data_IF_523126649881
#
_entry.id   IF_523126649881
#
_cell.length_a   1.000
_cell.length_b   1.000
_cell.length_c   1.000
_cell.angle_alpha   90.00
_cell.angle_beta   90.00
_cell.angle_gamma   90.00
#
_symmetry.space_group_name_H-M   'P 1'
#
loop_
_entity.id
_entity.type
_entity.pdbx_description
1 polymer ?
#
# COMPACT_ATOMS: atom_id res chain seq x y z
N UNK A 1 -0.72 15.95 -5.24
CA UNK A 1 -2.09 14.99 -5.04
C UNK A 1 -2.04 13.95 -5.89
N UNK A 2 -1.79 13.19 -6.63
CA UNK A 2 -2.15 12.89 -8.06
C UNK A 2 -3.37 11.79 -7.78
N UNK A 3 -4.56 12.48 -8.51
CA UNK A 3 -5.93 11.94 -8.84
C UNK A 3 -5.21 10.83 -10.17
N UNK A 4 -6.01 9.27 -9.79
CA UNK A 4 -5.56 8.07 -10.95
C UNK A 4 -6.11 8.60 -11.98
N UNK A 5 -5.21 8.31 -12.91
CA UNK A 5 -6.56 8.47 -14.42
C UNK A 5 -7.67 7.56 -14.05
N UNK A 6 -8.25 8.09 -14.87
CA UNK A 6 -10.06 6.90 -14.48
C UNK A 6 -9.67 5.98 -15.77
N UNK A 7 -8.94 6.36 -17.61
CA UNK A 7 -8.37 4.98 -17.73
C UNK A 7 -7.25 4.45 -18.03
N UNK A 8 -7.28 3.43 -17.42
CA UNK A 8 -5.68 2.57 -17.37
C UNK A 8 -5.43 1.82 -18.40
N UNK A 9 -4.20 1.82 -19.47
CA UNK A 9 -3.89 1.02 -19.97
C UNK A 9 -3.30 -0.51 -19.07
N UNK A 10 -4.03 -1.75 -18.96
CA UNK A 10 -4.03 -3.00 -18.84
C UNK A 10 -3.36 -3.66 -19.60
N UNK A 11 -1.89 -3.84 -19.67
CA UNK A 11 -1.23 -4.93 -20.22
C UNK A 11 -1.66 -6.34 -20.08
N UNK A 12 -1.65 -7.29 -20.76
CA UNK A 12 -1.34 -8.87 -20.14
C UNK A 12 0.04 -9.33 -20.14
N UNK A 13 -0.05 -9.82 -18.99
CA UNK A 13 1.81 -10.00 -19.39
C UNK A 13 1.49 -11.63 -18.44
N UNK A 14 1.82 -12.75 -19.06
CA UNK A 14 1.76 -14.00 -18.87
C UNK A 14 -0.05 -14.23 -19.02
N UNK A 15 -0.82 -13.78 -19.57
CA UNK A 15 -2.53 -13.98 -19.18
C UNK A 15 -2.79 -13.01 -18.15
N UNK A 16 -2.21 -12.44 -17.24
CA UNK A 16 -2.68 -11.86 -16.23
C UNK A 16 -2.77 -10.06 -16.61
N UNK A 17 -3.91 -9.50 -15.83
CA UNK A 17 -4.20 -7.93 -16.10
C UNK A 17 -2.48 -7.69 -15.40
N UNK A 18 -1.93 -6.62 -16.24
CA UNK A 18 -0.62 -5.99 -15.06
C UNK A 18 -0.50 -4.16 -15.85
N UNK A 19 -0.60 -3.77 -14.65
CA UNK A 19 -0.02 -1.98 -14.79
C UNK A 19 1.18 -1.75 -14.44
N UNK A 20 2.04 -1.45 -15.55
CA UNK A 20 3.06 -0.95 -16.26
C UNK A 20 3.64 -0.07 -15.48
N UNK A 21 2.91 1.15 -15.10
CA UNK A 21 3.58 2.39 -14.37
C UNK A 21 3.05 2.34 -12.90
N UNK A 22 3.92 2.61 -11.65
CA UNK A 22 3.73 2.64 -10.79
C UNK A 22 3.07 4.23 -10.46
N UNK A 23 2.16 4.16 -9.96
CA UNK A 23 1.50 5.41 -9.88
C UNK A 23 1.72 5.65 -8.21
N UNK A 24 1.88 6.28 -7.59
CA UNK A 24 1.84 7.01 -6.28
C UNK A 24 0.63 6.86 -5.70
N UNK A 25 0.41 5.86 -4.74
CA UNK A 25 -0.54 5.38 -4.20
C UNK A 25 -0.54 6.08 -2.49
N UNK A 26 -2.22 6.34 -2.57
CA UNK A 26 -2.59 7.17 -1.51
C UNK A 26 -2.77 6.00 -0.41
N UNK A 27 -1.72 6.08 0.35
CA UNK A 27 -1.01 5.16 1.70
C UNK A 27 -2.25 5.35 2.78
N UNK A 28 -2.84 6.51 2.53
CA UNK A 28 -3.32 7.19 4.28
C UNK A 28 -4.46 6.40 3.94
N UNK A 29 -5.23 5.89 3.31
CA UNK A 29 -6.57 5.75 3.16
C UNK A 29 -6.40 4.05 3.47
N UNK A 30 -4.82 3.69 2.71
CA UNK A 30 -4.69 1.82 3.30
C UNK A 30 -4.44 1.59 4.50
N UNK A 31 -3.57 2.58 5.35
CA UNK A 31 -3.45 2.84 6.82
C UNK A 31 -4.78 3.07 7.23
N UNK A 32 -5.85 3.74 6.92
CA UNK A 32 -7.44 3.40 7.41
C UNK A 32 -7.29 1.85 7.31
N UNK A 33 -7.75 1.54 6.52
CA UNK A 33 -8.33 0.08 6.10
C UNK A 33 -7.21 -0.60 6.87
N UNK A 34 -6.05 -0.80 7.28
CA UNK A 34 -5.00 -1.62 7.86
C UNK A 34 -5.24 -1.22 9.54
N UNK A 35 -5.24 -0.38 10.04
CA UNK A 35 -5.92 -0.05 10.91
C UNK A 35 -7.44 -0.51 11.36
N UNK A 36 -8.06 -0.93 10.61
CA UNK A 36 -9.44 -1.21 10.63
C UNK A 36 -9.23 -3.18 11.39
N UNK A 37 -8.17 -3.74 11.24
CA UNK A 37 -7.73 -5.08 11.27
C UNK A 37 -6.81 -5.66 12.49
N UNK A 38 -5.77 -4.77 12.28
CA UNK A 38 -4.12 -4.12 12.91
C UNK A 38 -3.97 -3.64 12.96
N UNK A 39 -2.83 -3.47 14.18
CA UNK A 39 -2.45 -3.11 15.11
C UNK A 39 -0.78 -2.38 14.42
N UNK A 40 -0.69 -1.31 13.40
CA UNK A 40 0.94 -0.79 13.15
C UNK A 40 1.21 -0.48 13.97
N UNK A 41 2.49 -1.23 14.32
CA UNK A 41 3.87 -0.86 14.95
C UNK A 41 5.05 -0.34 14.45
N UNK A 42 5.53 -0.14 13.29
CA UNK A 42 6.04 0.40 12.46
C UNK A 42 5.66 0.62 10.76
N UNK A 43 6.18 2.09 10.38
CA UNK A 43 6.29 2.23 9.18
C UNK A 43 7.10 2.70 8.49
N UNK A 44 7.76 2.83 7.45
CA UNK A 44 8.83 2.93 6.65
C UNK A 44 8.74 3.24 5.18
N UNK A 45 9.86 4.31 4.27
CA UNK A 45 9.77 3.71 2.77
C UNK A 45 10.99 3.41 2.38
N UNK A 46 10.71 2.93 0.96
CA UNK A 46 11.98 2.97 0.43
C UNK A 46 12.01 3.65 -0.62
N UNK A 47 13.61 3.91 -1.55
CA UNK A 47 14.53 3.32 -0.76
C UNK A 47 14.92 4.41 0.33
N UNK A 48 14.44 5.25 1.08
CA UNK A 48 15.21 6.59 2.07
C UNK A 48 14.54 5.81 3.42
N UNK A 49 14.93 5.13 4.19
CA UNK A 49 13.80 4.44 5.27
C UNK A 49 13.55 6.03 6.70
N UNK A 50 14.43 7.25 6.41
CA UNK A 50 14.55 8.16 7.28
C UNK A 50 13.63 9.61 6.40
N UNK A 51 13.31 9.46 5.15
CA UNK A 51 12.67 10.44 4.30
C UNK A 51 11.29 9.79 4.92
N UNK A 52 10.00 10.90 5.19
CA UNK A 52 8.97 11.05 4.77
C UNK A 52 8.38 10.07 3.85
N UNK A 53 7.68 9.54 4.64
CA UNK A 53 6.56 8.29 3.70
C UNK A 53 6.11 8.82 2.43
N UNK A 54 6.14 9.65 1.84
CA UNK A 54 5.45 10.72 1.04
C UNK A 54 6.60 10.97 -0.36
N UNK A 55 7.63 10.74 0.22
CA UNK A 55 8.52 11.04 -0.65
C UNK A 55 9.40 9.22 -1.70
N UNK A 56 8.54 8.34 -0.46
CA UNK A 56 9.49 7.19 -0.84
C UNK A 56 8.75 6.58 -2.19
N UNK A 57 8.84 5.31 -2.71
CA UNK A 57 8.21 4.77 -4.05
C UNK A 57 7.24 3.70 -3.53
N UNK A 58 7.94 3.14 -2.03
CA UNK A 58 7.49 1.71 -1.10
C UNK A 58 7.34 2.23 -0.08
N UNK A 59 6.56 0.93 0.63
CA UNK A 59 5.88 1.69 1.93
C UNK A 59 6.00 0.29 2.82
N UNK A 60 6.60 0.21 3.81
CA UNK A 60 6.60 -1.26 4.92
C UNK A 60 6.02 -1.06 5.87
N UNK A 61 5.04 -1.66 6.42
CA UNK A 61 4.25 -2.22 7.62
C UNK A 61 4.12 -3.06 8.35
N UNK A 62 4.78 -2.77 9.69
CA UNK A 62 4.70 -4.28 10.20
C UNK A 62 3.65 -3.79 11.19
N UNK A 63 2.78 -5.40 11.10
CA UNK A 63 1.82 -4.84 12.15
C UNK A 63 1.48 -6.06 12.78
N UNK A 64 0.74 -5.90 14.05
CA UNK A 64 0.13 -7.51 15.18
C UNK A 64 -1.09 -7.43 14.50
N UNK A 65 -1.78 -8.53 14.65
CA UNK A 65 -3.05 -8.75 14.80
C UNK A 65 -3.73 -8.21 15.90
N UNK A 66 -4.81 -7.25 15.75
CA UNK A 66 -5.79 -6.99 16.49
C UNK A 66 -6.43 -8.10 17.08
N UNK A 67 -6.66 -8.37 18.71
CA UNK A 67 -7.12 -10.08 19.32
C UNK A 67 -8.53 -9.89 18.91
N UNK A 68 -9.07 -8.97 18.38
CA UNK A 68 -10.66 -9.53 17.82
C UNK A 68 -10.85 -9.45 16.33
N UNK A 69 -10.02 -10.03 15.63
CA UNK A 69 -9.44 -10.47 13.94
C UNK A 69 -10.51 -11.54 13.98
N UNK A 70 -11.26 -11.83 13.17
CA UNK A 70 -12.15 -13.27 12.78
C UNK A 70 -10.75 -14.02 12.18
N UNK A 71 -10.63 -15.23 12.55
CA UNK A 71 -9.67 -16.06 11.90
C UNK A 71 -9.82 -16.53 10.72
N UNK A 72 -9.30 -15.50 9.99
CA UNK A 72 -9.52 -15.96 8.24
C UNK A 72 -8.22 -16.68 7.91
N UNK A 73 -8.93 -18.38 8.07
CA UNK A 73 -8.32 -19.80 7.62
C UNK A 73 -9.24 -19.08 6.22
#
# INVERSE_FOLDING_TARGET
MGKPPRNRPVVSLQGLPYITRHMGFDYRRFCRQLAAHFRILHRYGSPFPALPLWLNFELYFICKTAANSPDMR
#
